data_IF_749756631920
#
_entry.id   IF_749756631920
#
_cell.length_a   1.000
_cell.length_b   1.000
_cell.length_c   1.000
_cell.angle_alpha   90.00
_cell.angle_beta   90.00
_cell.angle_gamma   90.00
#
_symmetry.space_group_name_H-M   'P 1'
#
loop_
_entity.id
_entity.type
_entity.pdbx_description
1 polymer ?
#
# COMPACT_ATOMS: atom_id res chain seq x y z
N UNK A 1 -8.32 65.01 -25.42
CA UNK A 1 -8.21 63.69 -25.20
C UNK A 1 -9.12 63.59 -23.55
N UNK A 2 -10.52 63.84 -23.71
CA UNK A 2 -11.66 62.43 -23.29
C UNK A 2 -10.95 62.27 -22.25
N UNK A 3 -11.29 62.18 -20.73
CA UNK A 3 -12.57 61.88 -20.59
C UNK A 3 -12.81 60.41 -19.92
N UNK A 4 -12.92 60.05 -18.52
CA UNK A 4 -13.54 60.54 -17.27
C UNK A 4 -13.99 59.85 -16.49
N UNK A 5 -13.81 60.59 -15.01
CA UNK A 5 -14.43 59.83 -13.63
C UNK A 5 -14.95 58.27 -13.82
N UNK A 6 -15.16 57.53 -12.98
CA UNK A 6 -15.94 57.34 -11.62
C UNK A 6 -16.02 56.41 -10.60
N UNK A 7 -16.47 57.02 -9.35
CA UNK A 7 -16.13 56.10 -8.29
C UNK A 7 -17.13 54.92 -8.46
N UNK A 8 -17.13 53.93 -7.71
CA UNK A 8 -18.37 52.90 -6.93
C UNK A 8 -17.43 52.08 -6.13
N UNK A 9 -17.87 52.00 -4.77
CA UNK A 9 -17.43 50.95 -3.67
C UNK A 9 -18.69 50.23 -3.71
N UNK A 10 -19.01 49.24 -2.85
CA UNK A 10 -18.65 48.11 -2.13
C UNK A 10 -19.76 46.77 -2.11
N UNK A 11 -19.44 45.51 -2.38
CA UNK A 11 -19.96 44.63 -2.14
C UNK A 11 -19.70 43.35 -1.94
N UNK A 12 -20.13 42.22 -0.49
CA UNK A 12 -19.77 41.16 -0.67
C UNK A 12 -19.71 39.84 -1.68
N UNK A 13 -18.72 38.70 -1.49
CA UNK A 13 -18.91 37.65 -1.10
C UNK A 13 -18.39 36.42 -0.36
N UNK A 14 -18.74 35.35 -0.21
CA UNK A 14 -18.61 33.98 0.51
C UNK A 14 -17.33 33.95 -0.07
N UNK A 15 -17.16 32.71 1.57
CA UNK A 15 -15.97 31.82 1.21
C UNK A 15 -15.57 30.56 0.48
N UNK A 16 -14.68 29.97 0.44
CA UNK A 16 -15.00 28.89 0.20
C UNK A 16 -13.33 28.22 0.20
N UNK A 17 -13.40 27.46 1.64
CA UNK A 17 -13.25 26.13 1.08
C UNK A 17 -11.84 25.81 0.62
N UNK A 18 -10.78 25.68 1.33
CA UNK A 18 -9.01 25.01 0.28
C UNK A 18 -9.50 23.77 0.50
N UNK A 19 -9.87 22.85 -0.34
CA UNK A 19 -9.92 21.37 -0.03
C UNK A 19 -10.36 21.01 -1.49
N UNK A 20 -8.93 21.33 -2.80
CA UNK A 20 -8.68 20.46 -3.69
C UNK A 20 -7.63 19.95 -4.00
N UNK A 21 -7.93 18.61 -3.42
CA UNK A 21 -7.05 17.31 -4.13
C UNK A 21 -5.87 17.20 -4.81
N UNK A 22 -5.69 17.15 -4.33
CA UNK A 22 -3.36 17.06 -4.44
C UNK A 22 -3.58 15.51 -5.82
N UNK A 23 -4.25 15.07 -6.48
CA UNK A 23 -4.92 13.77 -7.03
C UNK A 23 -4.93 14.13 -8.48
N UNK A 24 -5.26 15.54 -8.99
CA UNK A 24 -4.75 15.76 -10.51
C UNK A 24 -3.14 15.90 -10.80
N UNK A 25 -2.52 16.12 -9.48
CA UNK A 25 -1.04 16.36 -9.92
C UNK A 25 -0.07 15.13 -10.36
N UNK A 26 -0.24 13.91 -9.91
CA UNK A 26 0.51 12.70 -9.94
C UNK A 26 0.55 12.11 -11.53
N UNK A 27 -0.87 12.24 -11.82
CA UNK A 27 -1.13 11.49 -13.20
C UNK A 27 -0.41 12.26 -14.60
N UNK A 28 -0.76 13.98 -13.85
CA UNK A 28 0.01 14.75 -15.40
C UNK A 28 1.53 14.48 -15.06
N UNK A 29 1.87 14.50 -13.75
CA UNK A 29 3.76 13.98 -13.92
C UNK A 29 4.31 13.53 -14.92
N UNK A 30 3.10 12.33 -15.86
CA UNK A 30 3.84 11.18 -16.25
C UNK A 30 3.70 11.73 -18.21
N UNK A 31 3.20 12.91 -18.53
CA UNK A 31 2.76 12.97 -19.72
C UNK A 31 2.36 11.88 -20.72
N UNK A 32 1.55 11.02 -20.55
CA UNK A 32 0.57 10.10 -21.51
C UNK A 32 -0.41 10.23 -21.82
N UNK A 33 -1.23 9.83 -22.41
CA UNK A 33 -2.54 9.81 -22.82
C UNK A 33 -3.51 8.83 -22.35
N UNK A 34 -4.66 8.46 -21.79
CA UNK A 34 -5.81 7.81 -21.41
C UNK A 34 -6.09 7.20 -22.41
N UNK A 35 -5.78 5.55 -22.64
CA UNK A 35 -6.47 4.52 -23.69
C UNK A 35 -7.16 3.58 -23.09
N UNK A 36 -7.82 3.44 -23.42
CA UNK A 36 -9.70 2.16 -23.02
C UNK A 36 -9.63 0.98 -23.60
N UNK A 37 -9.40 0.13 -22.53
CA UNK A 37 -8.69 -1.58 -22.67
C UNK A 37 -10.22 -2.05 -23.26
N UNK A 38 -10.17 -2.26 -24.40
CA UNK A 38 -10.68 -3.12 -25.50
C UNK A 38 -10.99 -4.68 -24.73
N UNK A 39 -12.07 -5.36 -24.61
CA UNK A 39 -12.16 -6.59 -24.42
C UNK A 39 -11.36 -7.94 -24.86
N UNK A 40 -10.28 -8.77 -24.17
CA UNK A 40 -10.06 -10.28 -25.04
C UNK A 40 -10.41 -11.44 -23.88
N UNK A 41 -11.20 -12.17 -25.10
CA UNK A 41 -11.89 -13.35 -24.62
C UNK A 41 -11.13 -14.21 -24.15
N UNK A 42 -11.43 -15.47 -23.01
CA UNK A 42 -11.00 -16.37 -22.79
C UNK A 42 -10.83 -17.47 -23.48
N UNK A 43 -9.57 -18.30 -23.61
CA UNK A 43 -9.34 -20.17 -24.05
C UNK A 43 -8.73 -20.91 -23.27
N UNK A 44 -8.71 -22.00 -22.88
CA UNK A 44 -9.04 -23.06 -22.38
C UNK A 44 -8.22 -23.82 -22.38
N UNK A 45 -7.60 -24.91 -21.67
CA UNK A 45 -7.13 -25.99 -21.28
C UNK A 45 -5.40 -26.31 -22.02
N UNK A 46 -4.81 -26.58 -21.33
CA UNK A 46 -4.47 -28.46 -21.49
C UNK A 46 -3.10 -28.58 -20.05
N UNK A 47 -3.25 -30.26 -19.20
CA UNK A 47 -2.83 -30.26 -18.16
C UNK A 47 -1.09 -31.17 -18.52
N UNK A 48 -0.57 -31.14 -17.54
CA UNK A 48 -0.02 -32.06 -17.07
C UNK A 48 0.91 -32.23 -15.88
N UNK A 49 1.11 -33.05 -14.91
CA UNK A 49 1.78 -33.66 -13.50
C UNK A 49 3.09 -33.75 -13.76
N UNK A 50 4.13 -33.72 -13.29
CA UNK A 50 4.77 -34.88 -12.12
C UNK A 50 5.34 -34.10 -10.56
N UNK A 51 5.30 -35.18 -9.75
CA UNK A 51 5.56 -35.75 -8.89
C UNK A 51 7.12 -35.35 -8.10
N UNK A 52 7.16 -35.35 -7.25
CA UNK A 52 8.19 -35.53 -6.13
C UNK A 52 8.75 -35.07 -4.34
N UNK A 53 8.66 -35.50 -3.38
CA UNK A 53 8.84 -35.33 -2.16
C UNK A 53 10.14 -35.71 -1.51
N UNK A 54 10.79 -34.57 -0.69
CA UNK A 54 11.91 -34.86 0.28
C UNK A 54 11.52 -34.53 1.26
N UNK A 55 11.78 -35.51 3.00
CA UNK A 55 11.41 -34.85 4.13
C UNK A 55 12.35 -34.42 4.83
N UNK A 56 12.59 -33.28 5.88
CA UNK A 56 12.78 -33.24 7.51
C UNK A 56 14.33 -33.16 7.79
N UNK A 57 14.85 -32.41 8.85
CA UNK A 57 14.12 -32.28 10.13
C UNK A 57 14.29 -30.67 11.21
N UNK A 58 13.71 -30.79 11.92
CA UNK A 58 13.47 -30.21 13.51
C UNK A 58 14.19 -30.35 14.63
N UNK A 59 14.51 -28.85 15.14
CA UNK A 59 15.38 -28.71 16.61
C UNK A 59 15.57 -27.69 17.01
N UNK A 60 15.11 -26.57 17.33
CA UNK A 60 14.98 -26.74 19.30
C UNK A 60 15.17 -25.42 19.48
N UNK A 61 14.14 -25.21 20.53
CA UNK A 61 13.74 -23.29 20.96
C UNK A 61 14.93 -22.56 22.19
N UNK A 62 14.74 -21.46 22.20
CA UNK A 62 14.30 -20.98 23.16
C UNK A 62 14.69 -19.50 23.00
N UNK A 63 13.60 -17.97 23.77
CA UNK A 63 13.35 -16.87 23.36
C UNK A 63 14.33 -16.25 24.13
N UNK A 64 14.31 -14.53 23.76
CA UNK A 64 13.73 -13.48 24.28
C UNK A 64 13.25 -12.55 23.39
N UNK A 65 12.12 -11.87 23.92
CA UNK A 65 11.03 -11.12 23.65
C UNK A 65 11.08 -9.89 23.52
N UNK A 66 10.56 -8.85 22.18
CA UNK A 66 10.04 -8.06 22.12
C UNK A 66 8.74 -7.38 20.79
N UNK A 67 8.02 -7.81 20.88
CA UNK A 67 6.60 -7.73 19.43
C UNK A 67 6.69 -6.08 19.25
N UNK A 68 6.07 -5.47 18.16
CA UNK A 68 4.70 -5.93 17.19
C UNK A 68 5.62 -5.74 15.76
N UNK A 69 6.11 -5.63 15.47
CA UNK A 69 6.46 -5.98 14.04
C UNK A 69 8.52 -6.59 14.21
N UNK A 70 8.76 -8.07 14.23
CA UNK A 70 10.32 -8.45 14.43
C UNK A 70 9.79 -10.00 13.97
N UNK A 71 10.96 -9.95 13.17
CA UNK A 71 11.39 -11.83 12.63
C UNK A 71 10.89 -12.26 12.12
N UNK A 72 10.62 -12.57 10.52
CA UNK A 72 10.68 -13.66 10.04
C UNK A 72 11.93 -13.26 8.89
N UNK A 73 13.15 -13.09 8.87
CA UNK A 73 14.09 -13.45 7.99
C UNK A 73 14.66 -14.73 8.21
N UNK A 74 14.81 -15.59 7.20
CA UNK A 74 15.12 -16.13 6.45
C UNK A 74 14.24 -17.73 5.61
N UNK A 75 13.61 -17.15 4.48
CA UNK A 75 13.95 -18.28 3.39
C UNK A 75 13.44 -17.76 2.40
N UNK A 76 14.21 -17.96 1.51
CA UNK A 76 14.54 -17.57 -0.12
C UNK A 76 13.46 -17.08 -1.01
N UNK A 77 13.67 -15.71 -1.15
CA UNK A 77 13.23 -15.03 -2.33
C UNK A 77 14.15 -15.56 -3.00
N UNK A 78 14.72 -16.26 -3.63
CA UNK A 78 15.85 -16.59 -5.05
C UNK A 78 15.26 -16.49 -6.27
N UNK A 79 14.52 -15.31 -6.29
CA UNK A 79 14.13 -14.56 -7.98
C UNK A 79 15.13 -14.11 -8.84
N UNK A 80 16.86 -13.90 -8.20
CA UNK A 80 16.94 -12.73 -8.12
C UNK A 80 17.60 -11.96 -9.58
N UNK A 81 19.01 -12.74 -10.00
CA UNK A 81 19.94 -11.84 -10.52
C UNK A 81 19.68 -11.65 -12.05
N UNK A 82 19.12 -12.98 -12.78
CA UNK A 82 19.53 -12.68 -14.39
C UNK A 82 17.94 -11.93 -14.86
N UNK A 83 16.84 -11.61 -13.49
CA UNK A 83 15.47 -11.22 -13.99
C UNK A 83 15.67 -9.55 -13.20
N UNK A 84 16.61 -9.20 -12.60
CA UNK A 84 16.61 -7.88 -12.47
C UNK A 84 17.29 -7.45 -13.75
N UNK A 85 18.72 -7.71 -14.20
CA UNK A 85 19.07 -7.50 -15.21
C UNK A 85 18.39 -7.23 -16.44
N UNK A 86 17.40 -8.65 -16.41
CA UNK A 86 16.26 -8.48 -17.51
C UNK A 86 15.51 -7.11 -17.55
N UNK A 87 14.79 -6.70 -15.64
CA UNK A 87 14.14 -5.82 -15.70
C UNK A 87 15.08 -4.73 -16.20
N UNK A 88 16.27 -4.74 -16.02
CA UNK A 88 16.32 -3.09 -16.26
C UNK A 88 16.49 -3.12 -18.04
N UNK A 89 16.91 -3.91 -18.65
CA UNK A 89 16.98 -3.93 -19.98
C UNK A 89 15.30 -3.55 -20.83
N UNK A 90 14.60 -4.10 -19.83
CA UNK A 90 13.28 -3.37 -20.49
C UNK A 90 12.80 -2.22 -20.19
N UNK A 91 13.41 -1.67 -19.15
CA UNK A 91 13.60 -0.38 -18.76
C UNK A 91 14.02 0.39 -19.79
N UNK A 92 15.66 -0.05 -20.11
CA UNK A 92 15.89 0.98 -21.41
C UNK A 92 15.01 0.65 -22.79
N UNK A 93 14.64 -0.78 -23.03
CA UNK A 93 13.95 -0.62 -24.30
C UNK A 93 12.50 -0.77 -24.39
N UNK A 94 11.77 -0.27 -23.66
CA UNK A 94 10.43 -0.45 -23.60
C UNK A 94 9.67 0.68 -23.31
N UNK A 95 10.34 2.01 -22.56
CA UNK A 95 10.50 2.90 -22.26
C UNK A 95 10.72 3.96 -23.22
N UNK A 96 9.52 5.07 -23.75
CA UNK A 96 9.68 5.78 -24.79
C UNK A 96 10.92 6.61 -25.20
N UNK A 97 11.30 7.05 -24.02
CA UNK A 97 12.67 7.89 -23.51
C UNK A 97 13.57 7.29 -22.91
N UNK A 98 13.53 5.93 -22.78
CA UNK A 98 14.75 5.21 -21.61
C UNK A 98 14.78 5.67 -20.48
N UNK A 99 15.77 6.03 -19.58
CA UNK A 99 16.03 6.97 -18.53
C UNK A 99 16.17 8.32 -18.64
N UNK A 100 15.15 9.09 -17.97
CA UNK A 100 15.38 10.69 -18.52
C UNK A 100 15.13 11.04 -17.00
N UNK A 101 15.72 12.36 -16.77
CA UNK A 101 14.83 13.21 -15.64
C UNK A 101 13.95 13.51 -15.78
N UNK A 102 13.29 13.69 -14.38
CA UNK A 102 11.51 14.38 -14.59
C UNK A 102 11.85 15.58 -15.05
N UNK A 103 11.92 16.74 -15.65
CA UNK A 103 11.98 17.68 -15.58
C UNK A 103 10.38 18.84 -16.18
N UNK A 104 9.49 18.02 -16.37
CA UNK A 104 8.44 18.65 -16.54
C UNK A 104 7.15 17.70 -15.63
N UNK A 105 6.13 18.67 -15.61
CA UNK A 105 4.67 18.34 -15.04
C UNK A 105 3.86 18.44 -16.11
N UNK A 106 2.99 17.72 -16.21
CA UNK A 106 1.26 18.52 -17.22
C UNK A 106 0.76 18.76 -15.91
N UNK A 107 -0.44 19.79 -16.49
CA UNK A 107 -1.36 20.04 -15.27
C UNK A 107 -2.77 20.10 -16.11
N UNK A 108 -3.82 19.14 -16.01
CA UNK A 108 -4.91 19.20 -16.77
C UNK A 108 -5.88 19.90 -15.57
N UNK A 109 -6.42 20.72 -16.48
CA UNK A 109 -7.20 22.11 -16.08
C UNK A 109 -8.66 21.29 -15.70
N UNK A 110 -9.55 22.11 -14.87
CA UNK A 110 -11.16 21.35 -14.82
C UNK A 110 -12.09 21.61 -16.11
N UNK A 111 -11.28 22.11 -17.21
CA UNK A 111 -11.77 22.32 -18.87
C UNK A 111 -11.21 20.87 -19.43
N UNK A 112 -10.32 19.86 -18.97
CA UNK A 112 -9.79 18.90 -19.26
C UNK A 112 -8.15 19.51 -20.30
N UNK A 113 -7.87 20.90 -20.17
CA UNK A 113 -6.90 20.89 -21.27
C UNK A 113 -5.62 20.92 -20.58
N UNK A 114 -4.60 19.67 -20.64
CA UNK A 114 -3.68 19.38 -20.52
C UNK A 114 -2.48 20.53 -20.50
N UNK A 115 -1.71 21.11 -19.96
CA UNK A 115 -0.64 22.23 -19.92
C UNK A 115 0.69 21.40 -19.32
N UNK A 116 1.66 22.17 -19.74
CA UNK A 116 3.18 21.38 -19.37
C UNK A 116 3.59 22.73 -18.88
N UNK A 117 4.19 22.52 -17.17
CA UNK A 117 4.77 23.29 -16.38
C UNK A 117 6.14 22.36 -16.16
N UNK A 118 7.26 23.49 -16.44
CA UNK A 118 8.78 22.71 -16.11
C UNK A 118 8.94 23.19 -14.63
N UNK A 119 9.16 21.99 -14.18
CA UNK A 119 9.80 21.78 -12.51
C UNK A 119 10.36 22.71 -12.45
N UNK A 120 10.56 23.57 -11.02
CA UNK A 120 11.67 24.50 -10.66
C UNK A 120 12.57 23.85 -10.31
N UNK A 121 12.20 22.57 -9.49
CA UNK A 121 13.05 21.73 -8.82
C UNK A 121 12.33 20.38 -9.59
N UNK A 122 13.30 19.87 -10.61
CA UNK A 122 13.06 18.68 -11.39
C UNK A 122 13.62 17.82 -9.98
N UNK A 123 13.13 16.54 -10.56
CA UNK A 123 13.43 14.95 -9.88
C UNK A 123 15.07 14.87 -9.90
N UNK A 124 15.81 14.81 -9.03
CA UNK A 124 17.06 14.21 -8.96
C UNK A 124 17.76 13.30 -8.70
N UNK A 125 16.64 12.00 -9.89
CA UNK A 125 17.15 10.93 -10.47
C UNK A 125 16.32 10.38 -11.71
N UNK A 126 17.05 9.72 -12.48
CA UNK A 126 16.61 9.14 -13.76
C UNK A 126 15.26 8.34 -13.68
N UNK A 127 14.50 8.55 -13.80
CA UNK A 127 12.81 7.31 -14.34
C UNK A 127 12.93 6.83 -15.76
N UNK A 128 12.69 5.85 -15.66
CA UNK A 128 11.90 4.92 -16.98
C UNK A 128 10.79 4.10 -16.70
N UNK A 129 9.81 4.83 -17.29
CA UNK A 129 8.09 4.13 -17.02
C UNK A 129 8.16 2.90 -18.14
N UNK A 130 7.70 1.99 -18.22
CA UNK A 130 6.96 1.08 -19.31
C UNK A 130 5.99 -0.11 -18.70
N UNK A 131 5.33 -0.66 -18.99
CA UNK A 131 3.83 -1.37 -19.23
C UNK A 131 4.77 -3.12 -19.73
N UNK A 132 4.51 -3.93 -18.54
CA UNK A 132 4.76 -5.17 -19.20
C UNK A 132 4.23 -6.51 -18.24
N UNK A 133 2.94 -7.17 -18.84
CA UNK A 133 2.12 -7.97 -18.19
C UNK A 133 3.23 -8.97 -17.51
N UNK A 134 4.04 -9.95 -18.32
CA UNK A 134 4.45 -11.01 -17.74
C UNK A 134 5.43 -10.29 -16.62
N UNK A 135 6.18 -9.18 -16.36
CA UNK A 135 6.92 -9.39 -15.27
C UNK A 135 5.98 -8.67 -14.22
N UNK A 136 4.59 -7.63 -14.89
CA UNK A 136 4.10 -7.38 -13.74
C UNK A 136 3.44 -8.76 -12.88
N UNK A 137 2.78 -9.93 -13.58
CA UNK A 137 2.36 -11.01 -12.83
C UNK A 137 3.40 -12.01 -12.27
N UNK A 138 4.72 -11.97 -12.66
CA UNK A 138 5.90 -12.57 -12.06
C UNK A 138 6.10 -12.25 -10.82
N UNK A 139 5.67 -10.44 -10.87
CA UNK A 139 6.14 -10.09 -9.73
C UNK A 139 5.30 -10.10 -8.58
N UNK A 140 3.65 -10.15 -8.71
CA UNK A 140 2.76 -10.11 -8.64
C UNK A 140 2.73 -11.38 -7.41
N UNK A 141 2.56 -12.41 -8.37
CA UNK A 141 2.62 -13.78 -7.59
C UNK A 141 3.57 -14.56 -6.66
N UNK A 142 4.46 -13.31 -6.90
CA UNK A 142 5.65 -13.65 -5.72
C UNK A 142 5.46 -12.56 -4.28
N UNK A 143 5.07 -11.50 -5.05
CA UNK A 143 5.07 -10.81 -3.28
C UNK A 143 3.46 -11.46 -3.00
N UNK A 144 2.29 -11.57 -3.22
CA UNK A 144 0.98 -11.82 -2.51
C UNK A 144 1.28 -12.88 -1.72
N UNK A 145 2.12 -13.96 -2.09
CA UNK A 145 2.07 -14.72 -0.97
C UNK A 145 2.45 -14.52 0.89
N UNK A 146 3.58 -13.75 0.20
CA UNK A 146 4.40 -12.79 1.60
C UNK A 146 3.71 -11.68 2.40
N UNK A 147 2.50 -10.86 1.57
CA UNK A 147 1.99 -9.91 1.79
C UNK A 147 0.83 -9.93 2.29
N UNK A 148 -0.23 -10.97 2.03
CA UNK A 148 -1.21 -11.67 2.19
C UNK A 148 -1.67 -11.76 4.18
N UNK A 149 -0.70 -12.41 4.22
CA UNK A 149 -0.48 -12.82 6.18
C UNK A 149 -0.35 -11.66 6.96
N UNK A 150 -0.04 -10.28 6.66
CA UNK A 150 0.22 -8.85 7.00
C UNK A 150 -0.55 -7.89 6.85
N UNK A 151 -1.44 -8.09 5.80
CA UNK A 151 -1.96 -7.46 5.52
C UNK A 151 -3.35 -6.68 6.15
N UNK A 152 -4.21 -7.29 7.05
CA UNK A 152 -5.41 -7.73 7.57
C UNK A 152 -5.08 -6.31 8.27
N UNK A 153 -4.49 -6.03 9.40
CA UNK A 153 -4.57 -4.70 9.94
C UNK A 153 -4.79 -3.49 9.50
N UNK A 154 -3.57 -3.70 8.41
CA UNK A 154 -3.91 -2.72 7.47
C UNK A 154 -5.34 -2.07 6.77
N UNK A 155 -5.87 -2.86 5.97
CA UNK A 155 -6.70 -3.02 5.37
C UNK A 155 -8.08 -2.21 6.54
N UNK A 156 -8.30 -3.35 7.43
CA UNK A 156 -8.77 -2.47 8.57
C UNK A 156 -8.58 -0.91 8.65
N UNK A 157 -7.59 -0.71 8.72
CA UNK A 157 -7.54 0.15 9.67
C UNK A 157 -7.36 1.52 8.42
N UNK A 158 -6.83 1.29 7.09
CA UNK A 158 -6.99 1.99 5.74
C UNK A 158 -8.92 2.39 5.32
N UNK A 159 -9.52 1.01 5.95
CA UNK A 159 -10.85 0.80 5.37
C UNK A 159 -10.77 0.81 3.91
N UNK A 160 -9.52 -0.37 3.49
CA UNK A 160 -9.69 -0.75 1.97
C UNK A 160 -9.90 -2.02 1.76
N UNK A 161 -10.53 -2.20 0.91
CA UNK A 161 -10.45 -3.76 0.38
C UNK A 161 -9.25 -4.57 0.28
N UNK A 162 -9.42 -5.88 -0.35
CA UNK A 162 -8.00 -6.83 -0.38
C UNK A 162 -7.23 -6.19 -1.56
N UNK A 163 -5.88 -6.38 -1.32
CA UNK A 163 -5.16 -5.97 -2.81
C UNK A 163 -5.24 -6.45 -3.76
N UNK A 164 -5.31 -5.65 -5.14
CA UNK A 164 -6.14 -6.43 -6.05
C UNK A 164 -4.62 -6.94 -6.94
N UNK A 165 -3.99 -6.26 -6.90
CA UNK A 165 -2.56 -6.12 -7.97
C UNK A 165 -1.40 -4.91 -7.66
N UNK A 166 -0.13 -5.27 -8.52
CA UNK A 166 0.46 -3.83 -9.09
C UNK A 166 -0.02 -2.91 -9.88
N UNK A 167 0.45 -1.83 -9.48
CA UNK A 167 0.33 -0.49 -10.40
C UNK A 167 0.86 -0.95 -11.75
N UNK A 168 -0.24 -1.08 -12.79
CA UNK A 168 0.28 -1.02 -14.14
C UNK A 168 1.52 -0.70 -15.18
N UNK A 169 1.87 0.60 -14.31
CA UNK A 169 2.87 1.54 -14.66
C UNK A 169 4.67 1.11 -13.95
N UNK A 170 5.24 0.29 -14.70
CA UNK A 170 6.21 0.32 -13.68
C UNK A 170 7.55 0.99 -13.69
N UNK A 171 7.57 1.52 -12.84
CA UNK A 171 8.83 2.41 -12.67
C UNK A 171 10.18 2.04 -12.42
N UNK A 172 11.21 2.19 -12.67
CA UNK A 172 12.62 2.10 -12.95
C UNK A 172 13.16 3.30 -12.32
N UNK A 173 13.81 3.22 -11.10
CA UNK A 173 14.17 4.64 -11.08
C UNK A 173 16.33 4.50 -11.18
N UNK A 174 16.94 5.13 -11.64
CA UNK A 174 18.15 5.08 -11.71
C UNK A 174 18.93 6.27 -10.85
N UNK A 175 20.01 6.07 -10.21
CA UNK A 175 20.27 6.86 -9.32
C UNK A 175 22.32 6.87 -9.48
N UNK A 176 22.46 7.88 -10.22
CA UNK A 176 24.20 7.69 -10.45
C UNK A 176 24.60 9.12 -9.28
N UNK A 177 26.21 8.33 -8.71
CA UNK A 177 26.42 9.25 -7.73
C UNK A 177 27.38 10.12 -8.74
N UNK A 178 27.58 10.00 -9.88
CA UNK A 178 28.58 10.66 -10.52
C UNK A 178 27.61 12.22 -10.55
N UNK A 179 26.30 11.72 -10.71
CA UNK A 179 25.23 12.97 -11.20
C UNK A 179 25.19 13.66 -10.01
N UNK A 180 25.05 12.91 -8.41
CA UNK A 180 24.95 13.20 -7.28
C UNK A 180 23.49 13.52 -7.17
N UNK A 181 22.57 12.44 -7.49
CA UNK A 181 21.29 11.65 -7.93
C UNK A 181 21.30 11.94 -6.08
N UNK A 182 19.97 12.20 -5.90
CA UNK A 182 19.76 11.92 -4.16
C UNK A 182 18.06 11.66 -4.51
N UNK A 183 17.68 11.21 -2.83
CA UNK A 183 16.47 11.01 -3.26
C UNK A 183 15.58 11.46 -1.30
N UNK A 184 15.89 12.72 -1.72
CA UNK A 184 14.88 13.62 -0.29
C UNK A 184 14.32 13.23 0.53
N UNK A 185 13.79 13.26 1.86
CA UNK A 185 12.84 12.96 2.49
C UNK A 185 11.36 13.59 1.62
N UNK A 186 10.19 12.39 1.93
CA UNK A 186 9.09 12.53 1.05
C UNK A 186 8.24 11.26 1.85
N UNK A 187 7.20 11.48 1.48
CA UNK A 187 5.63 11.02 1.39
C UNK A 187 5.49 10.25 0.03
N UNK A 188 5.47 9.17 -0.25
CA UNK A 188 4.71 8.87 -1.43
C UNK A 188 3.14 9.25 -2.12
N UNK A 189 2.99 9.21 -3.49
CA UNK A 189 1.98 9.67 -3.92
C UNK A 189 1.04 9.07 -3.98
N UNK A 190 -0.42 8.61 -3.69
CA UNK A 190 -1.38 8.02 -3.78
C UNK A 190 -1.43 8.15 -5.37
N UNK A 191 -1.51 6.93 -5.97
CA UNK A 191 -1.88 6.69 -7.39
C UNK A 191 -3.41 6.15 -7.39
N UNK A 192 -4.36 6.88 -8.24
CA UNK A 192 -5.51 6.54 -8.47
C UNK A 192 -5.34 5.34 -10.00
N UNK A 193 -6.33 4.35 -10.44
CA UNK A 193 -6.04 3.83 -11.46
C UNK A 193 -7.53 3.37 -11.92
N UNK A 194 -8.45 3.70 -12.83
CA UNK A 194 -9.40 3.03 -13.48
C UNK A 194 -9.51 1.94 -14.36
N UNK A 195 -10.29 0.69 -13.43
CA UNK A 195 -10.45 -0.41 -13.64
C UNK A 195 -10.80 -0.47 -15.59
N UNK A 196 -10.64 -1.46 -15.43
CA UNK A 196 -12.02 -2.11 -16.50
C UNK A 196 -13.63 -2.66 -16.12
N UNK A 197 -13.91 -1.59 -16.25
CA UNK A 197 -15.44 -2.03 -15.59
C UNK A 197 -15.08 -0.49 -13.83
N UNK A 198 -16.09 0.38 -14.12
CA UNK A 198 -16.37 1.80 -13.18
C UNK A 198 -15.50 1.71 -11.66
N UNK A 199 -14.81 0.81 -11.17
CA UNK A 199 -13.91 0.29 -9.86
C UNK A 199 -12.59 1.11 -10.01
N UNK A 200 -12.46 2.37 -8.95
CA UNK A 200 -11.70 2.90 -9.15
C UNK A 200 -10.68 1.93 -8.26
N UNK A 201 -9.29 2.13 -8.39
CA UNK A 201 -8.73 1.58 -7.59
C UNK A 201 -7.22 2.77 -6.98
N UNK A 202 -6.92 2.25 -5.86
CA UNK A 202 -6.23 3.31 -5.33
C UNK A 202 -4.62 2.43 -4.59
N UNK A 203 -3.48 3.14 -5.09
CA UNK A 203 -2.25 2.34 -4.17
C UNK A 203 -1.90 3.01 -3.20
N UNK A 204 -2.13 2.51 -1.90
CA UNK A 204 -1.36 2.71 -0.64
C UNK A 204 -0.73 2.04 -0.16
N UNK A 205 0.41 1.33 -0.86
CA UNK A 205 1.43 0.80 -0.04
C UNK A 205 2.78 0.85 -1.77
N UNK A 206 3.49 1.61 -1.38
CA UNK A 206 5.02 1.21 -2.37
C UNK A 206 5.65 -0.23 -2.15
N UNK A 207 6.16 -0.37 -3.61
CA UNK A 207 7.31 -2.08 -3.33
C UNK A 207 8.36 -1.01 -3.85
N UNK A 208 9.28 -1.07 -2.81
CA UNK A 208 10.86 -1.16 -4.00
C UNK A 208 11.27 -2.56 -4.54
N UNK A 209 11.75 -2.74 -5.34
CA UNK A 209 13.08 -3.61 -5.77
C UNK A 209 14.06 -3.37 -5.96
N UNK A 210 14.80 -3.93 -5.19
CA UNK A 210 16.53 -3.70 -5.13
C UNK A 210 17.18 -4.72 -7.06
N UNK A 211 17.39 -3.52 -7.67
CA UNK A 211 17.52 -4.68 -9.20
C UNK A 211 19.28 -4.62 -9.44
N UNK A 212 19.84 -4.36 -8.51
CA UNK A 212 21.49 -4.28 -8.09
C UNK A 212 21.74 -4.39 -6.58
N UNK A 213 23.20 -4.15 -6.03
CA UNK A 213 23.68 -4.71 -4.70
C UNK A 213 24.29 -3.70 -4.15
N UNK A 214 23.86 -2.99 -3.40
CA UNK A 214 24.37 -2.32 -2.57
C UNK A 214 25.65 -2.49 -1.44
N UNK A 215 26.13 -1.96 -0.63
CA UNK A 215 26.95 -1.97 0.11
C UNK A 215 28.26 -2.61 -0.13
N UNK A 216 28.75 -1.63 -1.07
CA UNK A 216 30.03 -1.42 -1.41
C UNK A 216 30.41 -2.13 -3.00
N UNK A 217 29.56 -3.34 -3.45
CA UNK A 217 29.46 -3.96 -4.15
C UNK A 217 28.86 -3.21 -5.83
N UNK A 218 27.98 -2.92 -6.00
CA UNK A 218 27.86 -1.99 -7.18
C UNK A 218 27.53 -0.45 -7.32
N UNK A 219 27.22 -0.04 -5.64
CA UNK A 219 27.33 1.03 -5.30
C UNK A 219 27.33 1.02 -4.06
N UNK A 220 27.70 2.39 -3.00
CA UNK A 220 27.85 2.25 -1.55
C UNK A 220 26.84 3.35 -1.21
N UNK A 221 26.42 3.89 0.18
CA UNK A 221 25.19 4.42 0.14
C UNK A 221 23.73 3.69 -0.29
N UNK A 222 22.78 4.57 -0.56
CA UNK A 222 21.46 4.06 -1.15
C UNK A 222 20.88 3.40 -0.40
N UNK A 223 21.33 3.37 0.95
CA UNK A 223 20.34 3.02 2.37
C UNK A 223 18.62 3.46 2.23
N UNK A 224 17.45 3.20 2.32
CA UNK A 224 16.55 3.57 2.52
C UNK A 224 16.24 3.83 3.60
N UNK A 225 15.80 5.12 4.52
CA UNK A 225 16.01 5.64 5.85
C UNK A 225 14.25 5.57 6.35
N UNK A 226 13.58 5.19 6.58
CA UNK A 226 12.47 5.42 7.33
C UNK A 226 12.62 6.45 9.24
N UNK A 227 11.99 7.35 8.78
CA UNK A 227 12.37 8.65 9.61
C UNK A 227 10.92 8.66 10.58
N UNK A 228 9.68 8.46 10.35
CA UNK A 228 9.00 8.42 11.33
C UNK A 228 8.67 7.45 12.33
N UNK A 229 10.04 6.63 12.57
CA UNK A 229 9.72 6.29 13.91
C UNK A 229 9.56 6.78 15.23
N UNK A 230 8.16 6.43 15.37
CA UNK A 230 7.14 7.68 16.73
C UNK A 230 8.18 7.14 17.87
N UNK A 231 8.93 5.84 18.01
CA UNK A 231 9.46 5.39 19.39
C UNK A 231 10.44 7.03 19.73
N UNK A 232 9.93 7.25 20.94
CA UNK A 232 10.78 8.17 22.28
C UNK A 232 11.98 8.51 21.47
N UNK A 233 12.39 9.42 20.63
CA UNK A 233 13.31 10.80 20.97
C UNK A 233 15.42 10.20 20.57
N UNK A 234 15.04 8.79 20.33
CA UNK A 234 16.26 8.59 20.70
C UNK A 234 16.55 7.21 19.79
N UNK A 235 15.59 6.71 19.17
CA UNK A 235 15.40 5.99 18.68
C UNK A 235 16.01 5.37 17.02
N UNK A 236 17.21 5.03 16.37
CA UNK A 236 17.79 4.50 15.71
C UNK A 236 16.46 4.60 14.29
N UNK A 237 17.23 5.21 13.05
CA UNK A 237 15.66 4.86 12.21
C UNK A 237 16.11 4.03 11.08
N UNK A 238 15.18 2.75 11.07
CA UNK A 238 14.94 2.02 10.35
C UNK A 238 15.74 1.93 9.34
N UNK A 239 16.63 0.84 8.98
CA UNK A 239 17.27 0.88 7.76
C UNK A 239 17.20 -0.15 7.15
N UNK A 240 17.09 -0.17 5.75
CA UNK A 240 17.16 -0.86 4.74
C UNK A 240 18.35 -1.23 3.69
N UNK A 241 19.28 -1.81 3.99
CA UNK A 241 20.05 -2.04 3.06
C UNK A 241 19.65 -2.97 1.64
N UNK A 242 19.85 -1.35 0.17
CA UNK A 242 19.60 -2.75 -1.11
C UNK A 242 20.31 -4.06 -0.67
N UNK A 243 20.00 -5.13 -1.31
CA UNK A 243 20.24 -6.07 -1.77
C UNK A 243 19.63 -6.70 -2.95
N UNK A 244 20.20 -6.96 -3.89
CA UNK A 244 19.60 -7.42 -5.52
C UNK A 244 18.52 -8.23 -5.12
N UNK A 245 16.77 -7.83 -5.76
CA UNK A 245 16.26 -8.91 -5.79
C UNK A 245 15.01 -8.82 -4.54
N UNK A 246 16.03 -8.66 -3.35
CA UNK A 246 15.07 -8.26 -2.53
C UNK A 246 13.71 -6.88 -2.50
N UNK A 247 13.14 -7.08 -1.79
CA UNK A 247 11.80 -5.83 -1.93
C UNK A 247 11.94 -5.25 -0.52
N UNK A 248 11.48 -3.89 -0.51
CA UNK A 248 11.06 -3.18 0.76
C UNK A 248 9.36 -3.08 0.21
N UNK A 249 8.29 -2.98 1.47
CA UNK A 249 6.88 -3.16 1.54
C UNK A 249 6.67 -2.05 1.92
N UNK A 250 6.14 -0.81 2.34
CA UNK A 250 6.05 0.24 2.71
C UNK A 250 4.49 1.34 2.77
N UNK A 251 4.10 1.32 3.75
CA UNK A 251 2.74 2.91 3.58
C UNK A 251 3.24 3.95 2.96
N UNK A 252 2.34 4.46 1.87
CA UNK A 252 2.60 5.72 1.20
C UNK A 252 2.84 6.90 2.15
N UNK A 253 2.07 6.89 3.09
CA UNK A 253 2.16 8.06 4.51
C UNK A 253 3.52 7.24 5.58
N UNK A 254 4.75 6.42 4.84
CA UNK A 254 5.72 6.49 5.99
C UNK A 254 6.99 7.73 5.44
N UNK A 255 7.39 8.54 6.00
CA UNK A 255 8.13 9.73 5.84
C UNK A 255 9.63 8.78 5.81
N UNK A 256 10.16 9.12 4.67
CA UNK A 256 11.19 8.66 3.95
C UNK A 256 12.01 8.94 3.25
N UNK A 257 13.55 8.54 3.25
CA UNK A 257 14.21 9.36 2.08
C UNK A 257 15.44 8.00 1.47
N UNK A 258 16.42 8.26 1.01
CA UNK A 258 17.47 7.50 0.17
C UNK A 258 19.10 7.90 0.78
N UNK A 259 20.00 7.69 1.59
CA UNK A 259 21.49 8.05 1.81
C UNK A 259 21.87 8.38 0.13
N UNK A 260 22.10 9.51 0.05
CA UNK A 260 22.95 9.80 -1.03
C UNK A 260 24.09 8.38 -1.45
N UNK A 261 24.09 8.51 -2.70
CA UNK A 261 25.49 7.63 -3.19
C UNK A 261 26.64 8.38 -3.34
N UNK A 262 27.69 7.04 -2.59
CA UNK A 262 29.27 7.85 -2.93
C UNK A 262 29.95 7.56 -3.74
N UNK A 263 29.55 6.08 -4.33
CA UNK A 263 29.18 5.52 -5.75
C UNK A 263 28.90 5.18 -6.51
N UNK A 264 28.96 4.50 -7.47
CA UNK A 264 28.08 3.70 -8.49
C UNK A 264 26.90 3.97 -8.87
N UNK A 265 26.07 3.34 -9.54
CA UNK A 265 24.86 3.49 -9.40
C UNK A 265 23.83 2.29 -9.38
N UNK A 266 22.74 3.06 -8.43
CA UNK A 266 21.69 2.34 -8.02
C UNK A 266 20.71 2.15 -8.50
N UNK A 267 19.75 0.95 -9.27
CA UNK A 267 18.64 0.93 -9.90
C UNK A 267 17.81 0.04 -8.79
N UNK A 268 16.58 0.88 -8.77
CA UNK A 268 15.19 0.34 -7.79
C UNK A 268 14.13 0.10 -9.55
N UNK A 269 13.34 -0.86 -9.05
CA UNK A 269 12.05 -0.63 -9.54
C UNK A 269 10.94 -0.30 -8.41
N UNK A 270 10.19 0.49 -8.74
CA UNK A 270 8.74 0.86 -7.85
C UNK A 270 7.87 0.34 -8.24
N UNK A 271 7.07 0.03 -7.90
CA UNK A 271 5.56 -0.37 -8.12
C UNK A 271 5.15 0.00 -6.76
N UNK A 272 3.35 -0.07 -7.03
CA UNK A 272 2.65 0.28 -5.73
C UNK A 272 1.71 -1.03 -5.86
N UNK A 273 1.16 -1.50 -4.68
CA UNK A 273 -0.12 -2.12 -4.57
C UNK A 273 -1.27 -1.63 -4.50
N UNK A 274 -2.66 -2.11 -5.47
CA UNK A 274 -3.62 -1.24 -5.89
C UNK A 274 -4.45 -1.99 -5.08
N UNK A 275 -6.00 -1.10 -4.19
CA UNK A 275 -6.54 -1.58 -3.44
C UNK A 275 -7.79 -1.05 -3.62
N UNK A 276 -8.99 -1.21 -3.66
CA UNK A 276 -10.24 -0.62 -4.02
C UNK A 276 -10.76 -0.35 -2.56
N UNK A 277 -11.29 1.23 -2.74
CA UNK A 277 -11.80 1.88 -1.51
C UNK A 277 -13.37 1.78 -1.53
N UNK A 278 -13.63 1.71 -0.43
CA UNK A 278 -15.13 2.19 -0.06
C UNK A 278 -15.30 3.53 -0.27
N UNK A 279 -16.55 4.03 -0.87
CA UNK A 279 -16.60 5.44 -1.05
C UNK A 279 -16.59 6.59 0.03
N UNK A 280 -16.58 5.74 1.31
CA UNK A 280 -16.60 6.54 2.38
C UNK A 280 -15.26 6.60 3.04
N UNK A 281 -14.17 5.70 2.38
CA UNK A 281 -13.08 5.77 2.92
C UNK A 281 -12.01 6.62 2.61
N UNK A 282 -11.81 7.96 2.42
CA UNK A 282 -11.09 8.92 2.03
C UNK A 282 -9.50 8.74 2.38
N UNK A 283 -9.15 8.68 1.62
CA UNK A 283 -7.29 8.25 1.75
C UNK A 283 -6.52 9.71 1.78
N UNK A 284 -7.23 10.63 1.88
CA UNK A 284 -6.19 12.22 1.26
C UNK A 284 -6.19 12.94 2.36
N UNK A 285 -6.72 12.58 3.63
CA UNK A 285 -6.87 12.88 4.88
C UNK A 285 -5.44 12.85 5.52
N UNK A 286 -4.46 13.64 6.20
CA UNK A 286 -3.27 13.98 6.66
C UNK A 286 -3.79 13.09 8.03
N UNK A 287 -3.08 11.68 7.80
CA UNK A 287 -2.91 10.92 8.78
C UNK A 287 -2.14 11.48 10.26
N UNK A 288 -2.80 12.61 10.75
CA UNK A 288 -2.02 13.33 12.16
C UNK A 288 -1.84 12.14 12.78
N UNK A 289 -0.91 12.20 13.71
CA UNK A 289 -0.96 10.91 15.22
C UNK A 289 -1.72 11.18 16.12
N UNK A 290 -3.07 11.71 15.80
CA UNK A 290 -3.64 12.18 17.10
C UNK A 290 -4.67 10.80 16.88
N UNK A 291 -3.72 10.34 18.22
CA UNK A 291 -4.83 9.33 19.45
C UNK A 291 -5.93 9.73 19.49
N UNK A 292 -6.66 9.92 18.90
CA UNK A 292 -7.87 10.52 19.44
C UNK A 292 -8.93 10.82 18.82
N UNK A 293 -9.41 9.89 17.71
CA UNK A 293 -10.45 9.74 16.72
C UNK A 293 -10.20 7.52 16.79
N UNK A 294 -11.51 7.38 17.90
CA UNK A 294 -12.46 6.21 17.75
C UNK A 294 -11.76 5.17 18.15
N UNK A 295 -11.15 4.35 19.69
CA UNK A 295 -11.53 3.59 20.26
C UNK A 295 -12.95 3.69 20.34
N UNK A 296 -14.47 2.87 19.79
CA UNK A 296 -14.98 2.70 20.09
C UNK A 296 -15.16 1.48 20.85
N UNK A 297 -15.09 1.61 22.55
CA UNK A 297 -15.79 1.31 23.65
C UNK A 297 -17.19 0.81 22.89
N UNK A 298 -17.60 -0.41 22.44
CA UNK A 298 -18.61 -1.44 22.16
C UNK A 298 -19.95 -1.11 23.89
N UNK A 299 -20.83 -0.43 23.21
CA UNK A 299 -22.19 -0.31 24.33
C UNK A 299 -22.59 -1.61 24.53
N UNK A 300 -22.61 -2.54 23.79
CA UNK A 300 -23.08 -3.51 23.83
C UNK A 300 -23.18 -4.27 24.92
N UNK A 301 -24.38 -5.06 25.61
CA UNK A 301 -24.16 -6.23 26.03
C UNK A 301 -24.30 -7.42 26.15
N UNK A 302 -25.44 -7.68 24.94
CA UNK A 302 -25.65 -8.80 24.46
C UNK A 302 -24.84 -9.29 23.05
N UNK A 303 -25.21 -10.34 22.51
CA UNK A 303 -24.09 -10.45 21.10
C UNK A 303 -25.36 -10.21 19.90
N UNK A 304 -26.49 -10.22 20.20
CA UNK A 304 -27.31 -9.43 19.13
C UNK A 304 -26.79 -7.85 18.75
N UNK A 305 -26.98 -6.97 20.59
CA UNK A 305 -26.78 -5.62 20.12
C UNK A 305 -25.07 -5.69 19.57
N UNK A 306 -24.35 -6.45 19.87
CA UNK A 306 -22.89 -6.59 19.53
C UNK A 306 -22.47 -6.96 17.71
N UNK A 307 -23.92 -7.97 17.26
CA UNK A 307 -23.57 -8.48 16.00
C UNK A 307 -24.71 -6.94 15.01
N UNK A 308 -25.49 -6.47 15.76
CA UNK A 308 -26.33 -5.25 14.94
C UNK A 308 -25.09 -4.16 14.84
N UNK A 309 -24.23 -3.61 15.98
CA UNK A 309 -23.18 -2.47 15.92
C UNK A 309 -22.19 -2.86 14.54
N UNK A 310 -21.86 -4.24 14.55
CA UNK A 310 -20.71 -4.58 13.17
C UNK A 310 -21.29 -5.13 12.27
N UNK A 311 -22.77 -4.97 12.28
CA UNK A 311 -23.64 -5.14 10.92
C UNK A 311 -23.51 -6.68 10.07
N UNK A 312 -23.08 -7.26 11.25
CA UNK A 312 -23.40 -8.88 10.85
C UNK A 312 -24.15 -9.51 9.79
N UNK A 313 -24.62 -10.22 9.05
CA UNK A 313 -25.16 -10.17 8.00
C UNK A 313 -26.18 -11.42 8.58
N UNK A 314 -27.53 -11.11 8.25
CA UNK A 314 -28.92 -11.76 8.71
C UNK A 314 -28.50 -13.43 8.73
N UNK A 315 -27.93 -13.66 7.97
CA UNK A 315 -27.70 -15.19 7.72
C UNK A 315 -26.66 -15.96 8.92
N UNK A 316 -25.81 -15.06 9.65
CA UNK A 316 -25.56 -15.32 10.76
C UNK A 316 -25.58 -15.13 12.05
N UNK A 317 -26.69 -14.27 11.38
CA UNK A 317 -27.65 -13.66 13.39
C UNK A 317 -28.60 -15.14 13.34
N UNK A 318 -29.28 -15.64 12.43
CA UNK A 318 -29.91 -16.87 12.38
C UNK A 318 -29.24 -17.92 12.80
N UNK A 319 -27.71 -18.14 12.13
CA UNK A 319 -27.31 -19.38 12.76
C UNK A 319 -27.03 -19.33 14.27
N UNK A 320 -26.70 -17.94 15.02
CA UNK A 320 -26.50 -17.73 16.12
C UNK A 320 -27.78 -17.87 17.40
N UNK A 321 -28.83 -17.74 16.33
CA UNK A 321 -29.96 -17.66 16.95
C UNK A 321 -30.56 -19.13 17.39
N UNK A 322 -30.19 -20.15 15.77
CA UNK A 322 -30.44 -21.51 16.06
C UNK A 322 -29.77 -22.54 17.18
N UNK A 323 -28.55 -21.36 17.58
CA UNK A 323 -27.59 -21.96 18.45
C UNK A 323 -27.75 -21.89 19.85
N UNK A 324 -29.25 -20.82 20.10
CA UNK A 324 -29.48 -20.25 20.69
C UNK A 324 -28.57 -19.07 21.79
N UNK A 325 -27.62 -18.92 21.09
CA UNK A 325 -26.42 -17.86 21.61
C UNK A 325 -26.45 -16.47 21.31
N UNK A 326 -27.42 -15.59 20.27
CA UNK A 326 -27.32 -14.45 20.02
C UNK A 326 -28.45 -13.34 21.25
N UNK A 327 -28.65 -14.26 22.23
CA UNK A 327 -29.67 -13.11 23.16
C UNK A 327 -28.84 -13.57 24.55
N UNK A 328 -27.40 -14.00 24.32
CA UNK A 328 -26.79 -14.38 25.23
C UNK A 328 -26.20 -12.88 25.62
N UNK A 329 -26.09 -12.35 27.26
CA UNK A 329 -25.04 -11.22 27.23
C UNK A 329 -23.64 -11.59 27.23
N UNK A 330 -23.00 -10.83 27.06
CA UNK A 330 -21.63 -10.65 26.54
C UNK A 330 -20.69 -11.34 26.96
N UNK A 331 -20.78 -10.98 29.16
CA UNK A 331 -20.26 -11.52 30.10
C UNK A 331 -21.17 -13.13 30.00
N UNK A 332 -22.23 -13.95 29.88
CA UNK A 332 -22.40 -14.74 30.09
C UNK A 332 -21.75 -15.86 29.23
N UNK A 333 -21.39 -15.19 27.92
CA UNK A 333 -21.21 -15.66 26.72
C UNK A 333 -19.22 -15.88 26.56
N UNK A 334 -18.71 -15.18 27.14
CA UNK A 334 -17.12 -15.04 27.82
C UNK A 334 -17.07 -15.96 28.93
N UNK A 335 -17.75 -16.28 29.76
CA UNK A 335 -17.83 -17.33 30.96
C UNK A 335 -16.99 -18.77 30.70
N UNK A 336 -17.38 -19.28 29.76
CA UNK A 336 -16.10 -20.50 29.58
C UNK A 336 -14.76 -20.16 29.02
N UNK A 337 -14.42 -18.69 28.41
CA UNK A 337 -13.19 -18.50 28.25
C UNK A 337 -13.47 -18.05 26.66
N UNK A 338 -12.35 -16.81 26.58
CA UNK A 338 -12.46 -16.49 25.11
C UNK A 338 -11.79 -17.34 24.29
N UNK A 339 -10.67 -18.40 24.57
CA UNK A 339 -10.61 -19.07 23.58
C UNK A 339 -11.34 -20.09 23.05
N UNK A 340 -12.44 -20.65 23.83
CA UNK A 340 -13.66 -21.81 23.91
C UNK A 340 -14.73 -21.27 22.71
N UNK A 341 -15.09 -19.99 23.18
CA UNK A 341 -16.11 -18.86 22.61
C UNK A 341 -15.40 -18.85 21.19
N UNK A 342 -14.14 -18.34 20.91
CA UNK A 342 -13.25 -18.09 19.74
C UNK A 342 -13.73 -19.74 18.48
N UNK A 343 -13.31 -20.81 18.64
CA UNK A 343 -13.88 -21.98 18.29
C UNK A 343 -15.31 -22.14 18.15
N UNK A 344 -15.92 -22.29 19.62
CA UNK A 344 -17.30 -22.16 18.91
C UNK A 344 -17.77 -21.21 17.74
N UNK A 345 -17.82 -19.89 17.57
CA UNK A 345 -18.28 -18.94 16.34
C UNK A 345 -17.72 -19.19 15.31
N UNK A 346 -16.45 -19.87 15.17
CA UNK A 346 -15.63 -20.37 13.98
C UNK A 346 -16.75 -21.42 13.68
N UNK A 347 -16.97 -22.37 14.62
CA UNK A 347 -17.76 -23.67 13.74
C UNK A 347 -19.27 -23.43 13.48
N UNK A 348 -19.53 -22.13 13.69
CA UNK A 348 -21.39 -22.17 13.62
C UNK A 348 -20.95 -20.50 12.46
N UNK A 349 -20.45 -19.87 12.23
CA UNK A 349 -19.92 -18.53 11.78
C UNK A 349 -19.19 -18.92 10.16
N UNK A 350 -19.35 -18.18 9.69
CA UNK A 350 -18.29 -18.05 8.14
C UNK A 350 -17.32 -16.95 8.77
N UNK A 351 -15.57 -17.42 8.61
CA UNK A 351 -14.55 -16.64 8.62
C UNK A 351 -14.79 -15.66 8.70
N UNK A 352 -15.26 -14.76 8.15
CA UNK A 352 -15.21 -13.36 8.38
C UNK A 352 -16.14 -12.74 9.20
N UNK A 353 -17.02 -13.13 9.66
CA UNK A 353 -18.67 -12.79 10.41
C UNK A 353 -18.03 -13.21 12.41
N UNK A 354 -17.52 -14.46 11.83
CA UNK A 354 -16.58 -15.29 13.15
C UNK A 354 -15.55 -14.02 13.71
N UNK A 355 -14.14 -13.70 12.85
CA UNK A 355 -13.38 -12.99 12.95
C UNK A 355 -14.24 -11.33 13.67
N UNK A 356 -14.96 -10.52 13.23
CA UNK A 356 -14.89 -9.80 13.53
C UNK A 356 -16.41 -9.90 14.86
N UNK A 357 -16.46 -10.79 15.46
CA UNK A 357 -17.44 -10.96 16.49
C UNK A 357 -16.19 -11.09 17.57
N UNK A 358 -15.16 -11.88 16.91
CA UNK A 358 -14.13 -12.17 18.35
C UNK A 358 -13.38 -11.15 18.30
N UNK A 359 -12.66 -10.66 17.18
CA UNK A 359 -12.25 -9.47 17.58
C UNK A 359 -12.39 -7.92 18.33
N UNK A 360 -14.15 -7.93 18.61
CA UNK A 360 -14.68 -7.22 19.19
C UNK A 360 -15.02 -7.58 20.67
N UNK A 361 -15.33 -8.83 20.80
CA UNK A 361 -14.94 -9.81 22.06
C UNK A 361 -13.53 -9.53 22.94
N UNK A 362 -12.54 -9.67 22.06
CA UNK A 362 -11.39 -9.28 22.91
C UNK A 362 -11.31 -7.48 23.40
N UNK A 363 -11.55 -7.05 22.72
CA UNK A 363 -11.74 -5.04 23.16
C UNK A 363 -12.41 -5.10 24.32
N UNK A 364 -13.62 -5.68 24.34
CA UNK A 364 -14.93 -6.16 25.40
C UNK A 364 -14.11 -6.89 26.96
N UNK A 365 -13.16 -7.66 26.44
CA UNK A 365 -12.95 -8.75 27.95
C UNK A 365 -11.60 -8.04 28.44
N UNK A 366 -11.05 -6.92 27.37
CA UNK A 366 -10.06 -6.50 28.09
C UNK A 366 -9.57 -4.91 28.42
N UNK A 367 -11.48 -4.62 28.59
CA UNK A 367 -11.52 -3.45 29.60
C UNK A 367 -12.51 -3.45 30.78
N UNK A 368 -13.25 -4.94 30.52
CA UNK A 368 -13.57 -5.12 32.40
C UNK A 368 -12.87 -6.28 32.92
#
# INVERSE_FOLDING_TARGET
>A
MIDCHNQVSPEDDNGSSCSESTTSVFFEMLGLPVMDFGVISSAVDDDVHADSKEEIPLIGSNLTSASRIDREQKEAICVILAKCQAIIRLAEELSVSGFYYVTEASHTDNEGITHIVRLQEPNTHKLSVFEHQHTLDELWNTLKPVILPHINEFTQFTKSGLPLGLNPRLRVLRYDASDNDVFNPHFDATTHVTGSGTCEMTSLLTVLVYLNDGGGKDFDGGETYYLDSTKNTNAEPTIVVPSIGKAAVFEHDLFHSSVPLTFGTKFVLRTDILFQIDEDGGVDKPRNNNNSESRRDTTAKTLLELCEELSVCEHSKNSLNEMGLIDLTLESLLSPGLATVKQMLFDVLNENDADLIVNSLITHDSNN
#
